data_IF_349225651998
#
_entry.id   IF_349225651998
#
_cell.length_a   1.000
_cell.length_b   1.000
_cell.length_c   1.000
_cell.angle_alpha   90.00
_cell.angle_beta   90.00
_cell.angle_gamma   90.00
#
_symmetry.space_group_name_H-M   'P 1'
#
loop_
_entity.id
_entity.type
_entity.pdbx_description
1 polymer ?
#
# COMPACT_ATOMS: atom_id res chain seq x y z
N UNK A 1 12.58 -16.88 -22.74
CA UNK A 1 11.18 -17.02 -22.42
C UNK A 1 10.59 -17.26 -21.35
N UNK A 2 11.08 -16.46 -19.56
CA UNK A 2 10.98 -16.47 -18.52
C UNK A 2 9.86 -17.01 -18.32
N UNK A 3 9.32 -18.53 -17.68
CA UNK A 3 8.49 -18.79 -17.16
C UNK A 3 8.06 -17.88 -15.84
N UNK A 4 6.82 -17.51 -16.14
CA UNK A 4 6.27 -16.67 -15.06
C UNK A 4 5.17 -17.04 -14.02
N UNK A 5 5.60 -18.42 -14.09
CA UNK A 5 4.83 -19.25 -13.02
C UNK A 5 5.13 -19.17 -11.63
N UNK A 6 6.39 -18.63 -11.32
CA UNK A 6 6.96 -19.08 -10.22
C UNK A 6 7.34 -18.28 -8.82
N UNK A 7 6.81 -17.03 -9.64
CA UNK A 7 7.10 -15.96 -8.56
C UNK A 7 6.53 -16.34 -7.00
N UNK A 8 7.28 -16.90 -6.09
CA UNK A 8 6.60 -17.00 -4.81
C UNK A 8 5.78 -16.10 -4.02
N UNK A 9 5.24 -16.48 -3.04
CA UNK A 9 4.65 -15.26 -2.37
C UNK A 9 5.57 -14.30 -1.43
N UNK A 10 6.63 -14.19 -1.61
CA UNK A 10 7.30 -13.51 -1.24
C UNK A 10 7.72 -12.19 -1.78
N UNK A 11 7.25 -11.07 -1.79
CA UNK A 11 7.71 -9.69 -1.96
C UNK A 11 8.47 -9.17 -3.45
N UNK A 12 9.54 -10.37 -4.09
CA UNK A 12 10.32 -10.28 -5.12
C UNK A 12 10.07 -9.35 -6.55
N UNK A 13 11.26 -8.36 -6.58
CA UNK A 13 11.00 -7.98 -8.05
C UNK A 13 12.30 -8.48 -9.18
N UNK A 14 11.78 -9.16 -9.89
CA UNK A 14 12.61 -9.14 -10.80
C UNK A 14 13.01 -7.98 -11.94
N UNK A 15 14.08 -7.96 -11.56
CA UNK A 15 14.85 -6.64 -12.75
C UNK A 15 15.16 -7.65 -13.95
N UNK A 16 15.27 -7.08 -15.30
CA UNK A 16 15.69 -7.55 -16.61
C UNK A 16 16.38 -6.33 -17.24
N UNK A 17 17.05 -6.79 -17.24
CA UNK A 17 18.85 -5.74 -18.34
C UNK A 17 19.00 -6.66 -19.30
N UNK A 18 18.99 -5.72 -20.57
CA UNK A 18 19.38 -6.43 -21.45
C UNK A 18 20.14 -5.10 -22.26
N UNK A 19 21.12 -5.80 -23.11
CA UNK A 19 22.57 -4.61 -23.33
C UNK A 19 21.37 -3.74 -24.38
N UNK A 20 21.70 -2.26 -24.58
CA UNK A 20 21.31 -1.56 -25.37
C UNK A 20 19.60 -1.12 -24.73
N UNK A 21 19.32 -2.14 -23.91
CA UNK A 21 17.90 -1.36 -23.88
C UNK A 21 17.98 -1.22 -22.03
N UNK A 22 16.84 -0.30 -22.10
CA UNK A 22 16.31 0.36 -20.43
C UNK A 22 16.27 -0.71 -19.37
N UNK A 23 16.36 -1.06 -18.44
CA UNK A 23 16.12 -2.01 -17.40
C UNK A 23 14.38 -1.95 -17.36
N UNK A 24 13.79 -3.11 -17.29
CA UNK A 24 12.34 -3.12 -16.69
C UNK A 24 12.23 -4.11 -15.51
N UNK A 25 11.34 -3.49 -14.48
CA UNK A 25 11.25 -4.24 -12.95
C UNK A 25 9.75 -4.63 -13.80
N UNK A 26 10.42 -6.56 -13.20
CA UNK A 26 8.53 -7.22 -12.97
C UNK A 26 8.52 -7.41 -11.98
N UNK A 27 6.82 -7.12 -11.40
CA UNK A 27 6.49 -7.59 -9.89
C UNK A 27 5.58 -8.04 -10.46
N UNK A 28 4.79 -8.70 -9.33
CA UNK A 28 3.20 -9.38 -9.36
C UNK A 28 2.45 -8.34 -9.41
N UNK A 29 1.24 -9.10 -9.28
CA UNK A 29 -0.05 -8.08 -9.98
C UNK A 29 -0.84 -7.24 -8.56
N UNK A 30 -0.71 -8.53 -7.47
CA UNK A 30 -0.69 -7.65 -6.49
C UNK A 30 0.16 -6.38 -5.72
N UNK A 31 1.92 -6.78 -6.40
CA UNK A 31 2.20 -6.12 -5.19
C UNK A 31 2.21 -4.75 -5.99
N UNK A 32 1.83 -4.79 -7.59
CA UNK A 32 1.85 -3.63 -7.99
C UNK A 32 0.64 -2.74 -7.66
N UNK A 33 -0.52 -3.27 -7.63
CA UNK A 33 -1.62 -2.98 -7.02
C UNK A 33 -1.50 -1.83 -5.26
N UNK A 34 -0.87 -2.93 -4.59
CA UNK A 34 -0.03 -2.20 -3.92
C UNK A 34 0.50 -0.83 -3.68
N UNK A 35 1.46 -0.73 -4.65
CA UNK A 35 2.31 0.79 -4.85
C UNK A 35 1.30 1.28 -5.50
N UNK A 36 0.53 1.29 -6.37
CA UNK A 36 -0.30 1.96 -6.66
C UNK A 36 -1.12 2.67 -5.53
N UNK A 37 -2.20 2.08 -4.93
CA UNK A 37 -2.52 2.50 -4.04
C UNK A 37 -2.24 3.79 -2.60
N UNK A 38 -0.89 3.02 -2.64
CA UNK A 38 0.04 3.45 -1.48
C UNK A 38 0.60 5.07 -2.01
N UNK A 39 1.07 5.13 -3.61
CA UNK A 39 0.97 6.43 -4.44
C UNK A 39 0.12 7.52 -4.39
N UNK A 40 -1.28 6.45 -5.07
CA UNK A 40 -2.61 7.08 -4.73
C UNK A 40 -2.72 7.93 -3.49
N UNK A 41 -2.54 7.55 -1.97
CA UNK A 41 -3.12 7.97 -1.16
C UNK A 41 -2.06 8.73 -0.29
N UNK A 42 -0.89 9.01 -0.94
CA UNK A 42 0.21 9.83 -0.86
C UNK A 42 0.40 11.14 -1.51
N UNK A 43 -0.58 10.72 -2.70
CA UNK A 43 0.06 11.79 -3.95
C UNK A 43 -0.90 13.27 -3.42
N UNK A 44 -1.48 13.06 -2.22
CA UNK A 44 -1.99 14.60 -1.77
C UNK A 44 -1.35 14.68 -0.14
N UNK A 45 -0.77 16.22 -0.27
CA UNK A 45 0.00 16.12 0.87
C UNK A 45 -0.99 16.16 2.16
N UNK A 46 -2.12 16.96 1.98
CA UNK A 46 -2.54 17.15 3.07
C UNK A 46 -3.78 15.38 3.91
N UNK A 47 -3.65 14.78 2.35
CA UNK A 47 -3.94 13.50 2.81
C UNK A 47 -2.59 12.31 3.36
N UNK A 48 -1.84 12.55 2.90
CA UNK A 48 -0.79 11.89 3.37
C UNK A 48 -0.27 11.98 4.47
N UNK A 49 -0.41 13.66 5.06
CA UNK A 49 0.30 14.10 6.70
C UNK A 49 -0.97 13.78 7.32
N UNK A 50 -2.45 13.65 7.05
CA UNK A 50 -3.18 13.12 7.76
C UNK A 50 -3.58 11.24 8.42
N UNK A 51 -2.92 10.85 7.26
CA UNK A 51 -2.76 9.49 7.45
C UNK A 51 -1.48 8.60 8.16
N UNK A 52 -0.24 9.21 8.00
CA UNK A 52 0.97 9.35 9.06
C UNK A 52 0.59 9.85 9.91
N UNK A 53 0.16 10.65 10.39
CA UNK A 53 -0.28 11.27 11.74
C UNK A 53 -0.97 10.70 12.31
N UNK A 54 -2.09 9.74 11.74
CA UNK A 54 -3.14 8.96 12.25
C UNK A 54 -1.81 7.39 12.44
N UNK A 55 -1.56 6.85 11.99
CA UNK A 55 -0.88 5.92 11.78
C UNK A 55 -0.02 5.94 13.47
N UNK A 56 0.57 7.26 13.61
CA UNK A 56 1.64 7.29 14.63
C UNK A 56 0.67 7.68 16.05
N UNK A 57 -0.19 8.07 16.05
CA UNK A 57 -1.31 8.21 17.29
C UNK A 57 -1.81 7.09 17.42
N UNK A 58 -1.85 6.05 16.64
CA UNK A 58 -2.20 5.15 16.91
C UNK A 58 -1.22 3.94 17.64
N UNK A 59 -0.21 4.10 16.94
CA UNK A 59 1.17 3.14 17.27
C UNK A 59 1.58 3.48 18.68
N UNK A 60 1.13 4.93 18.74
CA UNK A 60 1.74 5.82 20.54
C UNK A 60 0.52 5.06 21.37
N UNK A 61 -0.46 4.46 20.91
CA UNK A 61 -1.20 3.94 21.73
C UNK A 61 -2.84 4.95 21.97
N UNK A 62 -2.44 6.06 21.27
CA UNK A 62 -3.71 7.78 21.43
C UNK A 62 -4.59 6.93 20.47
N UNK A 63 -5.13 5.65 20.28
CA UNK A 63 -6.61 5.38 19.62
C UNK A 63 -7.57 5.56 20.52
N UNK A 64 -8.61 5.82 19.88
CA UNK A 64 -10.07 5.42 20.50
C UNK A 64 -10.59 4.18 20.31
N UNK A 65 -11.07 3.05 20.82
CA UNK A 65 -11.89 2.31 20.26
C UNK A 65 -13.40 2.76 20.11
N UNK A 66 -13.79 2.85 19.14
CA UNK A 66 -15.84 3.00 19.22
C UNK A 66 -15.95 1.91 18.54
N UNK A 67 -17.78 1.50 19.34
CA UNK A 67 -18.30 0.76 18.39
C UNK A 67 -18.66 1.29 17.17
N UNK A 68 -18.61 0.41 16.16
CA UNK A 68 -19.47 0.46 15.47
C UNK A 68 -21.13 0.68 15.05
N UNK A 69 -21.68 0.27 15.91
CA UNK A 69 -22.80 0.50 16.49
C UNK A 69 -23.79 1.90 17.36
N UNK A 70 -22.44 2.58 17.70
CA UNK A 70 -22.53 3.86 19.01
C UNK A 70 -22.64 5.00 17.80
N UNK A 71 -22.81 4.75 16.51
CA UNK A 71 -23.00 5.74 15.55
C UNK A 71 -24.97 5.75 14.92
N UNK A 72 -25.34 4.48 15.34
CA UNK A 72 -26.78 4.52 15.05
C UNK A 72 -28.01 5.12 16.51
N UNK A 73 -26.84 5.41 17.80
CA UNK A 73 -27.73 5.95 18.56
C UNK A 73 -27.80 7.25 18.76
N UNK A 74 -26.80 8.22 18.15
CA UNK A 74 -26.46 9.61 18.19
C UNK A 74 -27.46 10.37 17.09
N UNK A 75 -28.95 9.76 16.73
CA UNK A 75 -29.44 10.29 15.37
C UNK A 75 -31.05 10.05 15.88
N UNK A 76 -31.51 9.93 16.58
CA UNK A 76 -33.10 9.83 16.54
C UNK A 76 -33.05 11.36 17.74
#
# INVERSE_FOLDING_TARGET
MADHSALPHDREELIITRAGHEPVVIVSLDEYASLKETAYLLRNPANGRRLLGSIERLESGRGTVNDLTSLATRGT
#
